data_IF_726338654134
#
_entry.id   IF_726338654134
#
_cell.length_a   1.000
_cell.length_b   1.000
_cell.length_c   1.000
_cell.angle_alpha   90.00
_cell.angle_beta   90.00
_cell.angle_gamma   90.00
#
_symmetry.space_group_name_H-M   'P 1'
#
loop_
_entity.id
_entity.type
_entity.pdbx_description
1 polymer ?
#
# COMPACT_ATOMS: atom_id res chain seq x y z
N UNK A 1 -15.36 -23.42 -23.79
CA UNK A 1 -15.18 -22.34 -24.14
C UNK A 1 -14.93 -21.33 -22.87
N UNK A 2 -13.35 -21.16 -22.33
CA UNK A 2 -13.08 -20.33 -21.45
C UNK A 2 -13.13 -18.45 -22.15
N UNK A 3 -13.96 -17.87 -21.60
CA UNK A 3 -13.60 -16.75 -21.94
C UNK A 3 -12.17 -16.03 -21.61
N UNK A 4 -11.54 -15.63 -22.09
CA UNK A 4 -10.34 -15.16 -22.21
C UNK A 4 -10.57 -13.79 -22.17
N UNK A 5 -11.06 -13.58 -20.89
CA UNK A 5 -11.36 -11.78 -20.60
C UNK A 5 -9.64 -11.21 -20.22
N UNK A 6 -9.67 -10.28 -21.62
CA UNK A 6 -8.58 -9.46 -21.74
C UNK A 6 -8.44 -9.00 -20.49
N UNK A 7 -7.57 -9.00 -19.91
CA UNK A 7 -6.64 -8.18 -18.61
C UNK A 7 -6.60 -6.79 -19.31
N UNK A 8 -6.77 -5.86 -19.01
CA UNK A 8 -6.42 -4.65 -19.13
C UNK A 8 -5.66 -3.84 -18.24
N UNK A 9 -4.33 -3.52 -18.28
CA UNK A 9 -3.72 -3.07 -17.76
C UNK A 9 -3.90 -1.35 -17.52
N UNK A 10 -3.47 -0.10 -16.46
CA UNK A 10 -3.31 1.38 -17.28
C UNK A 10 -1.83 1.51 -17.28
N UNK A 11 -1.99 2.08 -18.54
CA UNK A 11 -0.42 2.73 -19.26
C UNK A 11 -0.04 4.16 -18.81
N UNK A 12 -0.98 4.49 -18.11
CA UNK A 12 -0.83 6.31 -17.42
C UNK A 12 -0.89 6.52 -15.99
N UNK A 13 -0.27 7.48 -15.42
CA UNK A 13 -0.66 7.94 -14.16
C UNK A 13 -2.42 7.84 -13.85
N UNK A 14 -2.60 7.34 -12.68
CA UNK A 14 -3.96 7.32 -11.84
C UNK A 14 -3.98 8.15 -11.28
N UNK A 15 -4.73 9.11 -10.46
CA UNK A 15 -5.12 10.01 -9.20
C UNK A 15 -6.11 9.68 -8.75
N UNK A 16 -6.44 9.58 -7.72
CA UNK A 16 -7.59 9.02 -6.55
C UNK A 16 -7.03 10.39 -5.50
N UNK A 17 -8.28 11.41 -5.70
CA UNK A 17 -8.37 12.19 -4.16
C UNK A 17 -9.62 11.77 -3.33
N UNK A 18 -9.39 11.37 -2.14
CA UNK A 18 -10.41 10.91 -0.93
C UNK A 18 -10.32 12.30 0.54
N UNK A 19 -11.58 12.37 0.54
CA UNK A 19 -11.51 13.14 1.59
C UNK A 19 -11.97 12.73 3.00
N UNK A 20 -12.05 12.78 4.08
CA UNK A 20 -12.44 12.60 4.81
C UNK A 20 -12.20 13.13 6.57
N UNK A 21 -13.27 12.92 7.25
CA UNK A 21 -13.14 13.68 8.31
C UNK A 21 -13.68 13.22 9.40
N UNK A 22 -12.64 13.26 10.58
CA UNK A 22 -12.43 12.87 12.04
C UNK A 22 -13.42 13.51 12.79
N UNK A 23 -13.71 13.33 13.90
CA UNK A 23 -14.68 14.29 15.15
C UNK A 23 -13.96 15.83 14.63
N UNK A 24 -15.34 16.59 15.41
CA UNK A 24 -15.71 17.75 14.54
C UNK A 24 -14.21 19.09 14.30
N UNK A 25 -12.92 18.59 14.40
CA UNK A 25 -11.62 19.59 14.42
C UNK A 25 -11.33 18.99 13.19
N UNK A 26 -10.81 17.47 12.64
CA UNK A 26 -9.90 17.10 12.15
C UNK A 26 -10.57 16.75 10.83
N UNK A 27 -10.01 17.24 9.24
CA UNK A 27 -10.63 16.75 8.23
C UNK A 27 -9.37 16.72 7.13
N UNK A 28 -9.54 16.39 6.02
CA UNK A 28 -8.42 16.32 5.31
C UNK A 28 -8.64 15.69 4.48
N UNK A 29 -7.49 15.64 3.14
CA UNK A 29 -7.61 14.87 1.91
C UNK A 29 -6.61 14.35 1.54
N UNK A 30 -6.31 12.98 1.28
CA UNK A 30 -5.43 12.43 0.91
C UNK A 30 -5.18 12.27 -1.07
N UNK A 31 -4.27 12.97 -1.29
CA UNK A 31 -3.97 12.86 -3.02
C UNK A 31 -3.05 11.52 -2.94
N UNK A 32 -3.53 10.60 -3.67
CA UNK A 32 -2.94 9.11 -4.49
C UNK A 32 -2.72 9.02 -5.59
N UNK A 33 -1.28 9.18 -6.42
CA UNK A 33 -0.64 8.75 -7.37
C UNK A 33 -0.54 7.39 -7.41
N UNK A 34 -0.70 6.40 -8.56
CA UNK A 34 -0.05 5.79 -8.88
C UNK A 34 0.19 5.32 -10.47
N UNK A 35 1.44 5.03 -10.64
CA UNK A 35 2.10 5.21 -12.09
C UNK A 35 3.15 4.11 -12.39
N UNK A 36 3.02 3.53 -13.55
CA UNK A 36 4.35 2.96 -14.07
C UNK A 36 5.84 3.59 -13.96
N UNK A 37 6.72 2.83 -13.23
CA UNK A 37 7.74 3.17 -13.02
C UNK A 37 8.81 3.49 -14.62
N UNK A 38 9.02 4.89 -14.69
CA UNK A 38 9.89 5.42 -16.05
C UNK A 38 11.13 5.34 -15.50
N UNK A 39 11.71 5.56 -14.50
CA UNK A 39 12.87 6.21 -13.93
C UNK A 39 13.19 5.84 -12.69
N UNK A 40 13.53 4.58 -12.29
CA UNK A 40 13.99 4.12 -11.11
C UNK A 40 14.76 4.97 -10.15
N UNK A 41 15.43 5.77 -10.46
CA UNK A 41 16.36 6.21 -9.84
C UNK A 41 15.74 7.66 -9.75
N UNK A 42 14.62 7.93 -10.23
CA UNK A 42 13.98 9.41 -9.13
C UNK A 42 13.44 8.94 -7.73
N UNK A 43 13.46 7.45 -7.73
CA UNK A 43 12.44 6.95 -6.39
C UNK A 43 13.53 5.92 -5.86
N UNK A 44 14.74 6.23 -6.19
CA UNK A 44 16.54 5.71 -4.95
C UNK A 44 16.28 4.32 -5.24
N UNK A 45 16.03 3.23 -6.35
CA UNK A 45 15.94 2.29 -6.57
C UNK A 45 17.77 1.87 -6.33
N UNK A 46 18.49 2.50 -6.75
CA UNK A 46 20.02 2.54 -7.11
C UNK A 46 20.42 2.17 -5.61
N UNK A 47 19.94 2.53 -4.18
CA UNK A 47 20.14 2.41 -3.10
C UNK A 47 19.81 0.90 -2.53
N UNK A 48 18.47 0.31 -2.76
CA UNK A 48 18.55 -0.90 -2.19
C UNK A 48 18.54 -1.81 -3.51
N UNK A 49 18.36 -1.65 -5.10
CA UNK A 49 18.77 -2.83 -5.58
C UNK A 49 20.33 -3.52 -5.39
N UNK A 50 21.28 -3.25 -5.44
CA UNK A 50 22.74 -3.77 -4.57
C UNK A 50 22.67 -4.12 -3.73
N UNK A 51 21.64 -4.09 -2.71
CA UNK A 51 21.36 -5.26 -1.68
C UNK A 51 20.45 -6.36 -1.93
N UNK A 52 19.38 -5.89 -2.80
CA UNK A 52 18.44 -7.07 -3.18
C UNK A 52 18.78 -8.29 -4.35
N UNK A 53 19.52 -7.64 -5.35
CA UNK A 53 20.20 -8.46 -6.43
C UNK A 53 21.81 -8.14 -6.08
N UNK A 54 22.47 -8.75 -5.60
CA UNK A 54 23.79 -8.25 -5.41
C UNK A 54 24.43 -8.60 -6.85
N UNK A 55 23.99 -9.88 -6.96
CA UNK A 55 24.97 -11.12 -8.35
C UNK A 55 24.48 -10.00 -9.66
N UNK A 56 23.59 -9.26 -9.50
CA UNK A 56 22.82 -8.70 -10.98
C UNK A 56 23.62 -6.98 -11.10
N UNK A 57 24.07 -6.78 -12.27
CA UNK A 57 24.68 -5.62 -12.73
C UNK A 57 23.85 -4.25 -12.43
N UNK A 58 23.86 -3.57 -11.55
CA UNK A 58 23.00 -2.09 -11.24
C UNK A 58 22.31 -1.91 -12.24
N UNK A 59 22.50 -1.68 -13.83
CA UNK A 59 21.90 -0.65 -14.67
C UNK A 59 21.31 -2.20 -15.23
N UNK A 60 21.15 -3.73 -15.27
CA UNK A 60 20.02 -4.64 -15.05
C UNK A 60 19.41 -4.80 -14.27
N UNK A 61 19.70 -4.95 -12.68
CA UNK A 61 18.61 -4.53 -11.72
C UNK A 61 17.62 -3.38 -12.07
N UNK A 62 18.09 -1.83 -12.35
CA UNK A 62 17.08 -0.70 -12.50
C UNK A 62 15.93 -1.23 -13.86
N UNK A 63 16.29 -2.06 -14.88
CA UNK A 63 15.75 -2.19 -15.72
C UNK A 63 14.73 -3.55 -15.30
N UNK A 64 14.92 -4.20 -14.92
CA UNK A 64 14.10 -5.11 -14.11
C UNK A 64 12.67 -4.14 -13.42
N UNK A 65 13.13 -3.08 -12.92
CA UNK A 65 11.89 -2.36 -12.17
C UNK A 65 11.34 -1.58 -12.79
N UNK A 66 11.24 -1.09 -13.99
CA UNK A 66 10.86 -0.67 -14.99
C UNK A 66 9.11 -1.39 -15.12
N UNK A 67 8.65 -0.30 -15.42
CA UNK A 67 7.32 -0.49 -15.58
C UNK A 67 5.61 -1.14 -14.59
N UNK A 68 6.58 -1.86 -13.15
CA UNK A 68 5.94 -1.53 -11.98
C UNK A 68 5.51 -0.43 -11.61
N UNK A 69 4.09 -0.41 -10.89
CA UNK A 69 3.42 0.24 -10.36
C UNK A 69 4.72 1.31 -9.37
N UNK A 70 4.32 2.82 -9.01
CA UNK A 70 4.62 3.70 -8.22
C UNK A 70 3.82 3.96 -7.60
N UNK A 71 3.62 4.12 -6.21
CA UNK A 71 3.00 4.84 -5.10
C UNK A 71 3.13 5.86 -4.78
N UNK A 72 2.38 6.81 -4.60
CA UNK A 72 2.43 8.02 -3.40
C UNK A 72 0.70 8.16 -2.90
N UNK A 73 1.10 8.25 -1.40
CA UNK A 73 -0.14 8.49 -1.14
C UNK A 73 -0.17 9.91 -0.16
N UNK A 74 -0.59 11.11 -0.35
CA UNK A 74 -0.15 11.72 0.79
C UNK A 74 -0.85 12.59 1.45
N UNK A 75 -1.34 12.71 2.44
CA UNK A 75 -2.17 13.34 3.29
C UNK A 75 -2.14 14.47 3.56
N UNK A 76 -3.03 15.56 3.50
CA UNK A 76 -3.20 16.92 4.09
C UNK A 76 -4.30 17.07 5.21
N UNK A 77 -3.63 18.09 5.93
CA UNK A 77 -4.57 18.09 6.96
C UNK A 77 -5.25 19.68 7.17
N UNK A 78 -6.90 20.05 7.07
CA UNK A 78 -7.24 21.28 7.15
C UNK A 78 -7.50 21.38 8.81
N UNK A 79 -7.03 23.25 9.05
CA UNK A 79 -7.38 23.17 10.61
C UNK A 79 -6.40 22.77 11.80
N UNK A 80 -5.59 21.67 11.29
CA UNK A 80 -4.64 20.86 12.48
C UNK A 80 -3.05 20.49 12.15
N UNK A 81 -2.18 20.39 12.61
CA UNK A 81 -1.05 20.16 12.64
C UNK A 81 -0.20 19.56 13.54
N UNK A 82 0.58 18.80 12.94
CA UNK A 82 1.80 18.26 14.41
C UNK A 82 0.85 17.23 15.08
N UNK A 83 0.74 16.95 16.54
CA UNK A 83 -0.40 15.80 16.84
C UNK A 83 -1.33 15.86 15.83
N UNK A 84 -1.99 17.08 16.14
CA UNK A 84 -3.44 17.26 15.86
C UNK A 84 -3.70 16.94 14.27
N UNK A 85 -2.72 16.43 13.58
CA UNK A 85 -2.62 15.72 12.07
C UNK A 85 -1.60 14.30 12.38
N UNK A 86 -1.79 13.43 13.55
CA UNK A 86 -0.92 12.70 13.29
C UNK A 86 -1.81 11.25 12.75
N UNK A 87 -1.00 10.95 12.12
CA UNK A 87 -1.77 9.27 11.09
C UNK A 87 -0.70 8.05 10.92
N UNK A 88 -1.17 6.84 10.89
CA UNK A 88 -0.60 6.36 10.20
C UNK A 88 -0.91 5.62 8.82
N UNK A 89 -0.12 5.06 8.01
CA UNK A 89 -0.26 3.86 6.72
C UNK A 89 -0.34 2.43 7.33
N UNK A 90 -1.42 1.47 6.94
CA UNK A 90 -1.07 0.34 7.23
C UNK A 90 -0.96 -0.20 5.79
N UNK A 91 -0.21 -1.09 5.49
CA UNK A 91 -0.07 -1.89 4.11
C UNK A 91 -0.57 -3.05 4.20
N UNK A 92 -1.00 -4.14 3.65
CA UNK A 92 -1.09 -5.34 3.05
C UNK A 92 -0.91 -5.68 1.89
N UNK A 93 -0.56 -6.88 1.81
CA UNK A 93 -0.26 -7.29 0.39
C UNK A 93 -0.95 -8.87 0.15
N UNK A 94 -0.90 -8.98 -1.28
CA UNK A 94 -1.44 -10.59 -1.28
C UNK A 94 -0.70 -10.44 -2.99
N UNK A 95 0.12 -11.86 -3.22
CA UNK A 95 0.78 -12.03 -4.49
C UNK A 95 0.45 -13.84 -4.33
N UNK A 96 0.42 -13.89 -5.78
CA UNK A 96 0.10 -15.51 -6.54
C UNK A 96 -0.24 -15.58 -7.41
N UNK A 97 -0.32 -17.01 -8.16
CA UNK A 97 -0.54 -17.00 -9.51
C UNK A 97 -2.36 -17.05 -9.77
N UNK A 98 -2.45 -16.34 -10.80
CA UNK A 98 -3.75 -15.31 -10.98
C UNK A 98 -5.07 -16.07 -11.12
N UNK A 99 -4.59 -17.58 -10.80
CA UNK A 99 -6.21 -18.59 -10.98
C UNK A 99 -5.98 -19.10 -9.26
N UNK A 100 -5.41 -18.66 -8.67
CA UNK A 100 -5.13 -18.69 -7.31
C UNK A 100 -4.76 -17.95 -6.60
N UNK A 101 -4.46 -17.04 -6.49
CA UNK A 101 -4.15 -15.48 -5.98
C UNK A 101 -5.44 -15.72 -4.69
N UNK A 102 -6.62 -15.43 -5.08
CA UNK A 102 -7.49 -15.60 -4.54
C UNK A 102 -7.83 -16.46 -3.22
N UNK A 103 -6.76 -17.21 -3.30
CA UNK A 103 -6.86 -18.93 -1.96
C UNK A 103 -5.65 -17.77 -0.92
N UNK A 104 -4.66 -17.00 -1.74
CA UNK A 104 -3.66 -17.05 -0.99
C UNK A 104 -4.34 -15.97 -0.04
N UNK A 105 -3.53 -15.85 1.35
CA UNK A 105 -4.09 -14.88 2.63
C UNK A 105 -3.36 -13.71 2.21
N UNK A 106 -4.11 -12.73 3.10
CA UNK A 106 -3.18 -10.77 3.25
C UNK A 106 -2.22 -11.39 4.18
N UNK A 107 -1.02 -10.67 3.77
CA UNK A 107 0.29 -10.22 4.49
C UNK A 107 0.70 -8.77 5.16
N UNK A 108 1.19 -9.21 6.38
CA UNK A 108 1.25 -7.36 6.39
C UNK A 108 2.73 -6.78 5.66
N UNK A 109 2.76 -5.80 5.25
CA UNK A 109 3.80 -5.59 4.41
C UNK A 109 4.41 -3.72 5.40
N UNK A 110 5.52 -4.41 6.05
CA UNK A 110 6.41 -3.19 6.68
C UNK A 110 7.47 -3.11 5.96
N UNK A 111 8.30 -2.25 6.60
CA UNK A 111 9.54 -1.33 6.01
C UNK A 111 10.18 -2.44 6.90
N UNK A 112 11.62 -2.77 6.30
CA UNK A 112 12.39 -4.34 6.32
C UNK A 112 13.20 -4.45 7.89
N UNK A 113 13.43 -2.82 8.42
CA UNK A 113 14.06 -2.60 9.65
C UNK A 113 13.39 -2.32 10.44
N UNK A 114 11.48 -2.38 10.26
CA UNK A 114 10.78 -2.31 11.55
C UNK A 114 9.64 -3.57 11.59
N UNK A 115 10.20 -4.74 10.62
CA UNK A 115 9.30 -6.25 10.03
C UNK A 115 9.69 -6.88 11.89
N UNK A 116 10.27 -6.80 12.40
CA UNK A 116 10.38 -7.19 13.64
C UNK A 116 9.91 -6.72 15.14
N UNK A 117 9.01 -5.53 14.29
CA UNK A 117 8.62 -4.86 15.93
C UNK A 117 7.41 -4.88 15.49
N UNK A 118 6.70 -4.66 17.11
CA UNK A 118 5.07 -4.43 17.20
C UNK A 118 4.63 -3.40 16.80
N UNK A 119 4.57 -3.09 15.42
CA UNK A 119 3.35 -1.96 14.90
C UNK A 119 2.96 -2.31 13.65
N UNK A 120 1.84 -2.02 13.43
CA UNK A 120 1.26 -2.59 12.04
C UNK A 120 1.41 -1.22 11.66
N UNK A 121 2.03 0.16 11.49
CA UNK A 121 2.33 1.11 10.71
C UNK A 121 3.80 0.66 9.87
N UNK A 122 3.31 1.04 8.75
CA UNK A 122 4.40 1.10 7.44
C UNK A 122 5.21 2.29 6.95
N UNK A 123 4.19 3.78 7.59
CA UNK A 123 4.37 4.83 7.54
C UNK A 123 3.93 5.47 8.89
N UNK A 124 4.31 6.55 9.70
CA UNK A 124 3.61 7.35 10.18
C UNK A 124 4.00 8.19 10.91
N UNK A 125 3.28 9.13 11.72
CA UNK A 125 3.56 10.81 11.88
C UNK A 125 2.78 11.67 11.58
N UNK A 126 3.29 13.34 11.84
CA UNK A 126 2.45 14.40 11.14
C UNK A 126 2.22 14.33 9.74
N UNK A 127 0.64 14.07 8.95
CA UNK A 127 0.35 14.15 7.74
C UNK A 127 1.37 12.84 6.83
N UNK A 128 1.33 11.68 7.31
CA UNK A 128 2.36 10.54 6.64
C UNK A 128 2.22 10.30 5.21
N UNK A 129 3.15 10.33 4.91
CA UNK A 129 3.22 10.14 3.24
C UNK A 129 3.05 8.56 3.07
N UNK A 130 2.87 7.84 2.16
CA UNK A 130 2.93 6.51 1.71
C UNK A 130 3.89 6.73 0.62
N UNK A 131 4.65 5.85 0.68
CA UNK A 131 5.53 5.36 -0.78
C UNK A 131 5.43 3.98 -0.69
N UNK A 132 5.47 3.57 -2.05
CA UNK A 132 5.91 2.15 -2.18
C UNK A 132 6.20 1.88 -3.64
N UNK A 133 6.88 0.81 -4.32
CA UNK A 133 7.63 0.95 -5.38
C UNK A 133 7.78 -1.10 -5.76
N UNK A 134 7.45 -1.76 -5.77
CA UNK A 134 7.23 -3.23 -5.48
C UNK A 134 7.78 -3.47 -7.09
N UNK A 135 8.19 -5.02 -7.02
CA UNK A 135 8.84 -5.38 -8.45
C UNK A 135 8.85 -6.74 -7.72
N UNK A 136 8.91 -7.63 -9.28
CA UNK A 136 9.12 -8.86 -8.83
C UNK A 136 9.95 -9.64 -10.22
N UNK A 137 10.13 -10.71 -10.02
CA UNK A 137 10.83 -11.77 -11.28
C UNK A 137 9.61 -11.56 -12.10
N UNK A 138 9.85 -11.23 -13.68
CA UNK A 138 9.22 -11.33 -14.67
C UNK A 138 8.74 -13.19 -15.68
N UNK A 139 9.73 -13.83 -14.78
CA UNK A 139 9.54 -14.94 -15.12
C UNK A 139 8.42 -16.16 -15.05
N UNK A 140 7.17 -15.75 -14.00
CA UNK A 140 6.29 -16.19 -14.32
C UNK A 140 4.93 -15.18 -14.03
N UNK A 141 4.05 -15.78 -14.38
CA UNK A 141 2.50 -14.81 -14.24
C UNK A 141 2.27 -15.04 -12.80
N UNK A 142 2.06 -13.53 -12.39
CA UNK A 142 1.94 -12.86 -10.96
C UNK A 142 0.21 -12.30 -10.80
N UNK A 143 -0.34 -12.22 -10.27
CA UNK A 143 -1.50 -11.04 -9.69
C UNK A 143 -0.66 -10.58 -8.13
N UNK A 144 -0.68 -9.54 -8.13
CA UNK A 144 -0.22 -8.58 -6.83
C UNK A 144 -0.98 -7.62 -6.59
N UNK A 145 -1.66 -7.70 -5.42
CA UNK A 145 -2.44 -6.17 -4.83
C UNK A 145 -1.71 -5.64 -3.69
N UNK A 146 -2.32 -4.33 -3.28
CA UNK A 146 -1.99 -4.15 -2.16
C UNK A 146 -3.51 -3.30 -1.92
N UNK A 147 -3.43 -3.80 -0.51
CA UNK A 147 -4.45 -2.89 0.76
C UNK A 147 -3.95 -2.18 1.28
N UNK A 148 -4.18 -0.69 0.81
CA UNK A 148 -3.49 0.70 1.88
C UNK A 148 -4.58 1.49 2.82
N UNK A 149 -4.66 1.20 4.12
CA UNK A 149 -5.29 2.12 4.67
C UNK A 149 -4.71 3.03 5.31
N UNK A 150 -5.25 4.27 5.67
CA UNK A 150 -4.97 5.39 6.30
C UNK A 150 -6.15 5.33 7.54
N UNK A 151 -5.04 5.32 8.66
CA UNK A 151 -5.43 5.08 10.16
C UNK A 151 -5.12 6.10 11.11
N UNK A 152 -5.68 6.38 12.36
CA UNK A 152 -5.80 7.58 13.30
C UNK A 152 -5.69 6.13 14.43
N UNK A 153 -4.29 6.56 15.46
CA UNK A 153 -4.48 6.70 17.02
C UNK A 153 -4.99 7.85 17.37
N UNK A 154 -6.11 7.97 17.96
CA UNK A 154 -7.01 9.16 18.60
C UNK A 154 -6.15 9.94 19.44
N UNK A 155 -5.54 9.47 19.96
CA UNK A 155 -4.31 10.04 21.17
C UNK A 155 -2.95 10.57 20.46
N UNK A 156 -2.41 10.25 19.34
CA UNK A 156 -1.32 10.47 18.60
C UNK A 156 -0.57 9.90 18.87
N UNK A 157 -0.67 8.24 19.18
CA UNK A 157 0.30 7.69 19.41
C UNK A 157 0.62 7.22 20.95
N UNK A 158 -0.38 7.42 21.66
CA UNK A 158 0.13 7.38 23.40
C UNK A 158 -0.44 6.64 23.12
N UNK A 159 -1.50 5.67 22.76
CA UNK A 159 -2.16 4.16 22.95
C UNK A 159 -1.73 3.59 21.91
N UNK A 160 -2.63 2.58 22.01
CA UNK A 160 -2.44 1.21 20.99
C UNK A 160 -3.61 1.05 20.23
N UNK A 161 -4.51 2.57 19.71
CA UNK A 161 -6.20 1.88 20.15
C UNK A 161 -6.06 2.54 18.72
N UNK A 162 -6.09 1.72 17.09
CA UNK A 162 -6.28 2.47 15.84
C UNK A 162 -7.34 2.48 15.64
N UNK A 163 -8.41 3.23 14.20
CA UNK A 163 -9.38 3.48 13.67
C UNK A 163 -9.16 3.06 12.44
N UNK A 164 -9.75 2.98 11.62
CA UNK A 164 -9.94 3.11 9.56
C UNK A 164 -9.97 4.42 9.64
N UNK A 165 -9.52 5.11 8.37
CA UNK A 165 -10.56 6.39 7.73
C UNK A 165 -10.60 6.34 6.62
N UNK A 166 -9.84 5.36 5.68
CA UNK A 166 -10.37 5.46 4.33
C UNK A 166 -8.83 4.04 3.87
N UNK A 167 -8.98 3.57 2.75
CA UNK A 167 -8.91 2.38 2.10
C UNK A 167 -8.90 2.86 0.39
N UNK A 168 -7.58 2.01 -0.11
CA UNK A 168 -7.39 1.67 -1.27
C UNK A 168 -7.01 0.29 -2.13
N UNK A 169 -7.18 0.20 -3.07
CA UNK A 169 -6.49 -1.13 -3.13
C UNK A 169 -5.41 -0.07 -4.81
N UNK A 170 -4.48 -1.08 -5.20
CA UNK A 170 -3.70 -0.77 -6.01
C UNK A 170 -2.81 -2.08 -5.99
N UNK A 171 -1.62 -2.28 -7.66
CA UNK A 171 -1.45 -2.90 -7.59
C UNK A 171 -0.93 -3.38 -9.19
N UNK A 172 -0.54 -4.58 -9.79
CA UNK A 172 -0.22 -5.36 -11.04
C UNK A 172 -0.81 -6.31 -11.53
N UNK A 173 -0.25 -7.00 -12.52
CA UNK A 173 0.15 -8.37 -13.35
C UNK A 173 1.14 -8.41 -13.61
N UNK A 174 1.78 -9.65 -13.59
CA UNK A 174 3.10 -10.19 -14.75
C UNK A 174 2.01 -11.13 -15.77
N UNK A 175 1.89 -10.48 -16.99
CA UNK A 175 1.07 -11.39 -17.97
C UNK A 175 2.19 -11.95 -19.31
N UNK A 176 2.57 -12.78 -19.65
CA UNK A 176 4.12 -13.25 -20.06
C UNK A 176 4.84 -12.56 -20.70
N UNK A 177 5.93 -12.29 -19.12
CA UNK A 177 6.60 -11.06 -18.95
C UNK A 177 6.16 -9.79 -18.97
N UNK A 178 5.08 -9.24 -19.29
CA UNK A 178 4.91 -7.95 -19.40
C UNK A 178 3.91 -7.67 -18.21
N UNK A 179 4.15 -6.60 -16.93
CA UNK A 179 3.95 -5.61 -16.30
C UNK A 179 2.67 -5.03 -16.88
N UNK A 180 1.06 -5.15 -15.80
CA UNK A 180 0.15 -4.47 -16.11
C UNK A 180 0.08 -3.92 -15.32
N UNK A 181 -0.54 -2.62 -15.05
CA UNK A 181 -0.15 -1.67 -13.39
C UNK A 181 -2.30 -2.01 -13.48
N UNK A 182 -2.56 -2.21 -12.22
CA UNK A 182 -4.06 -2.31 -11.76
C UNK A 182 -4.83 -0.82 -12.09
N UNK A 183 -5.94 -0.90 -11.88
CA UNK A 183 -6.75 0.28 -11.42
C UNK A 183 -6.94 0.89 -10.25
N UNK A 184 -6.58 1.91 -9.87
CA UNK A 184 -6.33 2.60 -8.44
C UNK A 184 -7.70 2.81 -8.22
N UNK A 185 -7.87 1.84 -7.30
CA UNK A 185 -9.60 1.66 -6.66
C UNK A 185 -9.60 2.38 -5.09
N UNK A 186 -10.48 2.99 -4.57
CA UNK A 186 -11.45 2.82 -3.66
C UNK A 186 -11.99 2.14 -2.74
N UNK A 187 -11.63 1.78 -1.76
CA UNK A 187 -11.82 0.89 -1.04
C UNK A 187 -13.36 0.91 0.01
N UNK A 188 -14.17 0.28 0.21
CA UNK A 188 -15.23 0.50 1.24
C UNK A 188 -14.16 0.06 2.77
N UNK A 189 -14.80 0.97 3.58
CA UNK A 189 -14.12 0.75 4.76
C UNK A 189 -14.28 -0.76 5.58
N UNK A 190 -15.30 -1.45 5.36
CA UNK A 190 -15.41 -2.94 5.44
C UNK A 190 -14.72 -3.83 4.80
N UNK A 191 -13.63 -3.42 3.56
CA UNK A 191 -12.58 -3.90 3.76
C UNK A 191 -11.50 -3.97 4.35
N UNK A 192 -11.57 -3.25 5.31
CA UNK A 192 -10.80 -2.93 6.80
C UNK A 192 -11.43 -4.22 7.67
N UNK A 193 -12.39 -4.71 7.90
CA UNK A 193 -13.44 -5.49 8.69
C UNK A 193 -12.68 -6.68 8.80
N UNK A 194 -12.48 -6.68 7.48
CA UNK A 194 -11.80 -8.69 6.60
C UNK A 194 -10.58 -8.83 7.34
N UNK A 195 -9.48 -7.99 7.66
CA UNK A 195 -8.12 -7.94 8.21
C UNK A 195 -8.10 -8.09 9.65
N UNK A 196 -8.98 -7.59 10.80
CA UNK A 196 -9.72 -7.56 11.69
C UNK A 196 -8.61 -8.57 12.63
N UNK A 197 -9.09 -9.90 11.50
CA UNK A 197 -8.40 -11.16 12.09
C UNK A 197 -6.78 -11.49 11.92
N UNK A 198 -5.99 -10.94 10.90
CA UNK A 198 -4.94 -10.83 10.95
C UNK A 198 -4.01 -9.76 11.68
N UNK A 199 -4.84 -8.44 11.94
CA UNK A 199 -4.09 -7.42 12.51
C UNK A 199 -4.05 -7.73 14.18
N UNK A 200 -5.27 -8.54 14.47
CA UNK A 200 -5.56 -8.81 16.30
C UNK A 200 -4.11 -10.29 16.17
N UNK A 201 -4.30 -11.06 15.46
CA UNK A 201 -3.21 -12.40 15.30
C UNK A 201 -1.82 -12.26 15.06
N UNK A 202 -1.45 -11.05 14.92
CA UNK A 202 -0.36 -10.13 14.60
C UNK A 202 0.06 -8.93 15.52
N UNK A 203 -0.63 -7.87 16.17
CA UNK A 203 -0.21 -7.06 17.16
C UNK A 203 -0.54 -7.43 18.20
N UNK A 204 -0.11 -7.70 19.23
CA UNK A 204 -0.49 -8.23 20.77
C UNK A 204 -0.23 -7.30 21.50
N UNK A 205 -1.50 -6.79 22.10
CA UNK A 205 -1.74 -5.25 22.73
C UNK A 205 -2.10 -4.19 22.08
N UNK A 206 -2.45 -4.40 20.68
CA UNK A 206 -3.02 -3.81 20.13
C UNK A 206 -4.45 -3.55 19.92
N UNK A 207 -5.72 -2.47 20.14
CA UNK A 207 -6.86 -2.74 19.31
C UNK A 207 -6.88 -2.13 18.23
N UNK A 208 -7.58 -3.19 17.13
CA UNK A 208 -8.01 -2.35 16.11
C UNK A 208 -9.79 -2.57 15.83
N UNK A 209 -10.12 -1.10 15.79
CA UNK A 209 -11.56 -1.12 15.84
C UNK A 209 -12.17 -0.75 14.49
N UNK A 210 -13.41 -1.72 14.54
CA UNK A 210 -13.99 -2.05 13.07
C UNK A 210 -14.57 -0.62 12.00
N UNK A 211 -14.99 -0.77 11.38
CA UNK A 211 -15.40 0.69 10.53
C UNK A 211 -16.82 1.21 10.78
N UNK A 212 -17.68 0.55 11.77
CA UNK A 212 -18.87 0.74 12.39
C UNK A 212 -18.68 1.68 13.25
N UNK A 213 -17.76 2.05 14.23
CA UNK A 213 -17.44 2.35 14.87
C UNK A 213 -16.50 4.33 14.98
N UNK A 214 -17.22 4.97 13.58
CA UNK A 214 -16.54 6.26 13.31
C UNK A 214 -17.78 7.32 13.81
#
# INVERSE_FOLDING_TARGET
MTETTSIKGVSKQQILSLDFHLSARRQGTVSITVEPDSNPLDYGKDLLLPTLLPDTPLETALKRTLDFPVITARVHSTGARGYGAYYGWIQLTRSGEPSLTAAHAWEMDPVPITKDLNTPFVWFGPEPMLFDGPFRPRDTDVEWSAHSFLAEVGDSCLSRDVRPILGFEWGFWIREGRVLVKELKRLDLEAWDGHLALFRGKFEGWKFRGAEGR
#
